data_IF_458081512108
#
_entry.id   IF_458081512108
#
_cell.length_a   1.000
_cell.length_b   1.000
_cell.length_c   1.000
_cell.angle_alpha   90.00
_cell.angle_beta   90.00
_cell.angle_gamma   90.00
#
_symmetry.space_group_name_H-M   'P 1'
#
loop_
_entity.id
_entity.type
_entity.pdbx_description
1 polymer ?
#
# COMPACT_ATOMS: atom_id res chain seq x y z
N UNK A 1 -0.16 -4.52 15.87
CA UNK A 1 -0.13 -5.08 14.47
C UNK A 1 -0.93 -3.67 14.00
N UNK A 2 -1.93 -3.01 14.77
CA UNK A 2 -2.51 -1.54 14.78
C UNK A 2 -1.79 -0.54 13.86
N UNK A 3 -2.58 -0.04 12.65
CA UNK A 3 -1.28 1.19 12.24
C UNK A 3 -0.66 0.83 10.99
N UNK A 4 0.20 -0.42 11.22
CA UNK A 4 1.11 -1.43 10.19
C UNK A 4 0.89 -1.69 8.83
N UNK A 5 -0.25 -1.77 8.53
CA UNK A 5 -0.65 -2.24 7.08
C UNK A 5 -1.22 -0.65 6.11
N UNK A 6 -1.24 0.53 7.26
CA UNK A 6 -1.24 1.86 6.58
C UNK A 6 -0.16 2.67 7.03
N UNK A 7 1.16 2.42 7.62
CA UNK A 7 2.54 2.71 7.27
C UNK A 7 3.13 2.09 6.23
N UNK A 8 3.01 1.03 5.98
CA UNK A 8 3.50 -0.13 5.08
C UNK A 8 2.70 0.39 3.60
N UNK A 9 1.66 1.24 3.37
CA UNK A 9 1.27 1.38 2.30
C UNK A 9 1.84 3.14 2.12
N UNK A 10 2.11 3.58 3.15
CA UNK A 10 3.12 4.72 2.74
C UNK A 10 4.90 4.68 2.17
N UNK A 11 5.48 3.28 2.76
CA UNK A 11 6.88 3.19 2.81
C UNK A 11 6.62 2.27 1.55
N UNK A 12 6.11 1.60 0.55
CA UNK A 12 5.99 1.05 -0.59
C UNK A 12 5.52 2.30 -1.63
N UNK A 13 5.54 3.60 -1.85
CA UNK A 13 5.94 4.82 -2.27
C UNK A 13 7.27 4.96 -2.18
N UNK A 14 7.87 4.64 -0.95
CA UNK A 14 9.47 5.21 -1.05
C UNK A 14 10.31 4.37 -1.59
N UNK A 15 10.01 3.76 -2.78
CA UNK A 15 10.31 2.91 -3.79
C UNK A 15 11.34 1.58 -3.61
N UNK A 16 11.67 1.05 -4.00
CA UNK A 16 12.90 -0.04 -4.09
C UNK A 16 14.14 0.37 -4.61
N UNK A 17 14.92 -0.85 -5.48
CA UNK A 17 16.56 -0.38 -5.52
C UNK A 17 16.11 -0.19 -6.85
N UNK A 18 14.93 -0.78 -7.40
CA UNK A 18 14.87 -0.86 -9.38
C UNK A 18 13.70 0.64 -9.63
N UNK A 19 13.34 0.83 -8.80
CA UNK A 19 12.56 2.18 -8.88
C UNK A 19 12.57 2.73 -7.70
N UNK A 20 13.88 3.56 -7.03
CA UNK A 20 14.77 4.31 -6.40
C UNK A 20 13.13 5.77 -5.80
N UNK A 21 12.25 6.57 -6.71
CA UNK A 21 11.71 7.37 -6.70
C UNK A 21 10.31 6.72 -7.30
N UNK A 22 9.31 6.55 -7.27
CA UNK A 22 8.30 5.75 -7.84
C UNK A 22 7.08 7.26 -7.80
N UNK A 23 6.84 8.22 -7.03
CA UNK A 23 6.58 9.29 -7.21
C UNK A 23 6.38 9.86 -8.00
N UNK A 24 7.77 10.60 -8.64
CA UNK A 24 8.21 10.80 -9.34
C UNK A 24 8.05 10.32 -10.96
N UNK A 25 8.17 9.00 -11.08
CA UNK A 25 8.02 8.27 -12.32
C UNK A 25 6.58 7.76 -12.62
N UNK A 26 5.55 7.93 -11.49
CA UNK A 26 4.14 7.55 -11.87
C UNK A 26 4.26 9.26 -12.49
N UNK A 27 4.15 9.95 -11.96
CA UNK A 27 3.98 11.36 -12.26
C UNK A 27 4.47 11.83 -13.25
N UNK A 28 5.60 11.33 -13.77
CA UNK A 28 6.40 11.63 -15.33
C UNK A 28 5.64 11.09 -16.30
N UNK A 29 5.10 9.69 -16.03
CA UNK A 29 4.43 9.37 -16.68
C UNK A 29 2.85 9.40 -17.33
N UNK A 30 2.43 10.29 -16.09
CA UNK A 30 0.51 11.09 -15.98
C UNK A 30 -0.27 10.04 -15.15
N UNK A 31 0.33 9.55 -14.61
CA UNK A 31 -0.24 8.41 -13.78
C UNK A 31 -0.93 9.21 -12.68
N UNK A 32 -2.38 9.26 -12.46
CA UNK A 32 -2.84 9.40 -11.63
C UNK A 32 -3.05 8.35 -10.30
N UNK A 33 -2.51 8.72 -9.09
CA UNK A 33 -1.84 7.44 -8.07
C UNK A 33 -2.02 7.67 -7.12
N UNK A 34 -3.00 6.62 -6.17
CA UNK A 34 -2.77 6.47 -4.61
C UNK A 34 -3.18 4.74 -3.96
N UNK A 35 -2.46 5.47 -3.09
CA UNK A 35 -2.89 3.47 -2.02
C UNK A 35 -4.19 4.38 -0.99
N UNK A 36 -4.66 3.46 -0.11
CA UNK A 36 -5.68 3.17 0.34
C UNK A 36 -5.78 2.08 1.25
N UNK A 37 -5.89 2.28 2.78
CA UNK A 37 -5.87 0.70 3.32
C UNK A 37 -7.19 1.26 4.22
N UNK A 38 -7.72 0.14 4.71
CA UNK A 38 -8.88 -0.08 5.25
C UNK A 38 -8.52 -1.42 6.30
N UNK A 39 -9.55 -1.70 6.93
CA UNK A 39 -10.35 -2.65 7.69
C UNK A 39 -9.71 -4.37 6.96
N UNK A 40 -9.80 -4.30 6.29
CA UNK A 40 -9.55 -5.48 5.51
C UNK A 40 -8.61 -5.76 4.29
N UNK A 41 -8.13 -4.38 3.56
CA UNK A 41 -7.40 -4.40 2.36
C UNK A 41 -6.73 -3.48 2.34
N UNK A 42 -5.30 -3.42 1.64
CA UNK A 42 -4.68 -2.23 1.03
C UNK A 42 -5.17 -2.12 -0.43
N UNK A 43 -4.81 -1.25 -0.81
CA UNK A 43 -4.72 -0.84 -2.44
C UNK A 43 -3.76 0.09 -3.11
N UNK A 44 -3.68 -0.29 -3.98
CA UNK A 44 -2.62 0.46 -4.84
C UNK A 44 -3.26 0.64 -6.29
N UNK A 45 -3.22 1.63 -6.35
CA UNK A 45 -4.14 2.38 -8.24
C UNK A 45 -3.52 3.30 -8.96
N UNK A 46 -3.49 3.10 -10.34
CA UNK A 46 -2.84 3.97 -11.23
C UNK A 46 -4.32 4.32 -12.29
N UNK A 47 -4.31 5.38 -12.59
CA UNK A 47 -5.51 5.92 -13.35
C UNK A 47 -4.67 6.43 -14.98
N UNK A 48 -4.77 6.01 -15.60
CA UNK A 48 -4.01 7.15 -17.07
C UNK A 48 -4.71 6.75 -18.50
N UNK A 49 -4.49 7.76 -19.30
CA UNK A 49 -4.79 7.58 -20.94
C UNK A 49 -4.37 6.32 -21.53
N UNK A 50 -5.38 5.47 -21.89
CA UNK A 50 -5.24 3.93 -22.64
C UNK A 50 -3.88 4.29 -23.49
N UNK A 51 -2.61 3.32 -22.77
CA UNK A 51 -1.60 3.19 -23.55
C UNK A 51 -0.88 1.75 -22.92
N UNK A 52 -0.12 0.69 -23.85
CA UNK A 52 0.64 -0.58 -23.42
C UNK A 52 1.71 -0.06 -23.02
N UNK A 53 2.29 0.72 -23.28
CA UNK A 53 3.75 1.32 -22.28
C UNK A 53 3.75 1.50 -20.80
N UNK A 54 2.42 2.57 -20.57
CA UNK A 54 2.24 2.91 -19.57
C UNK A 54 1.77 1.80 -18.67
N UNK A 55 0.79 1.13 -19.20
CA UNK A 55 0.17 -0.30 -18.25
C UNK A 55 1.32 -1.25 -18.16
N UNK A 56 2.17 -1.71 -18.85
CA UNK A 56 3.34 -2.72 -18.55
C UNK A 56 4.67 -2.39 -17.68
N UNK A 57 4.25 -0.72 -17.68
CA UNK A 57 5.69 -0.16 -16.72
C UNK A 57 4.57 -0.01 -15.32
N UNK A 58 3.12 0.19 -15.31
CA UNK A 58 2.79 0.00 -13.61
C UNK A 58 2.41 -1.63 -13.50
N UNK A 59 2.24 -2.20 -14.47
CA UNK A 59 2.16 -3.67 -13.80
C UNK A 59 3.68 -4.48 -13.52
N UNK A 60 4.74 -3.82 -13.75
CA UNK A 60 6.18 -4.02 -13.76
C UNK A 60 6.54 -3.34 -12.37
N UNK A 61 6.07 -2.10 -11.96
CA UNK A 61 6.21 -1.13 -10.83
C UNK A 61 5.10 -2.07 -9.58
N UNK A 62 4.17 -3.00 -9.93
CA UNK A 62 3.12 -3.52 -8.86
C UNK A 62 4.26 -4.27 -8.41
N UNK A 63 4.27 -5.26 -9.42
CA UNK A 63 5.39 -6.63 -9.07
C UNK A 63 6.67 -6.96 -8.50
N UNK A 64 7.05 -5.31 -8.67
CA UNK A 64 8.53 -5.26 -8.03
C UNK A 64 8.22 -4.66 -6.48
N UNK A 65 7.24 -3.79 -6.38
CA UNK A 65 7.08 -3.24 -4.92
C UNK A 65 6.08 -4.94 -4.25
N UNK A 66 5.95 -5.48 -4.87
CA UNK A 66 4.68 -6.85 -4.41
C UNK A 66 6.18 -7.60 -3.83
N UNK A 67 7.62 -7.62 -4.28
CA UNK A 67 8.53 -8.76 -4.11
C UNK A 67 9.59 -7.66 -2.96
N UNK A 68 10.01 -6.99 -3.60
CA UNK A 68 11.53 -6.09 -3.07
C UNK A 68 11.41 -4.90 -2.90
N UNK A 69 10.62 -4.48 -1.56
CA UNK A 69 10.77 -3.15 -0.98
C UNK A 69 11.39 -4.02 0.32
N UNK A 70 12.55 -2.67 0.85
CA UNK A 70 13.17 -2.73 1.59
C UNK A 70 12.85 -1.88 2.94
N UNK A 71 12.48 -1.94 3.98
CA UNK A 71 12.13 -1.32 5.06
C UNK A 71 13.34 -0.59 5.22
N UNK A 72 14.09 0.74 5.65
CA UNK A 72 15.15 1.04 5.93
C UNK A 72 14.70 1.86 7.43
N UNK A 73 15.85 2.32 8.60
CA UNK A 73 15.50 2.80 8.99
C UNK A 73 15.23 4.54 8.88
N UNK A 74 15.86 4.53 7.73
CA UNK A 74 15.59 6.36 7.67
C UNK A 74 14.74 6.32 6.96
N UNK A 75 13.95 5.80 6.06
CA UNK A 75 12.78 6.09 5.52
C UNK A 75 11.75 5.72 6.18
N UNK A 76 11.91 4.72 7.09
CA UNK A 76 10.78 4.59 8.26
C UNK A 76 10.74 6.11 8.98
N UNK A 77 11.59 6.83 9.30
CA UNK A 77 11.98 7.61 10.28
C UNK A 77 11.35 9.06 9.83
N UNK A 78 11.54 9.11 8.17
CA UNK A 78 10.90 9.96 7.53
C UNK A 78 9.52 10.59 7.10
N UNK A 79 9.01 9.10 7.51
CA UNK A 79 7.53 8.84 7.05
C UNK A 79 6.63 8.85 8.46
N UNK A 80 7.11 8.22 9.32
CA UNK A 80 6.27 8.20 10.74
C UNK A 80 6.04 9.75 11.16
N UNK A 81 6.55 10.49 10.62
CA UNK A 81 5.80 12.58 11.15
C UNK A 81 4.63 12.44 10.04
N UNK A 82 5.22 11.86 8.69
CA UNK A 82 3.42 11.91 8.41
C UNK A 82 2.39 11.58 8.38
N UNK A 83 2.54 10.26 8.53
CA UNK A 83 1.81 9.49 9.07
C UNK A 83 0.94 10.09 10.28
N UNK A 84 1.90 10.55 11.60
CA UNK A 84 1.42 10.91 12.82
C UNK A 84 1.11 12.44 12.17
N UNK A 85 1.24 13.23 11.52
CA UNK A 85 0.25 14.42 11.17
C UNK A 85 -0.97 14.34 10.41
N UNK A 86 -1.39 13.31 9.69
CA UNK A 86 -2.05 12.68 8.96
C UNK A 86 -3.14 12.12 10.27
N UNK A 87 -2.86 11.41 10.90
CA UNK A 87 -3.90 11.13 12.12
C UNK A 87 -4.22 12.10 13.05
N UNK A 88 -3.39 13.00 13.52
CA UNK A 88 -3.71 14.71 13.88
C UNK A 88 -4.97 15.06 12.95
N UNK A 89 -4.68 15.64 11.38
CA UNK A 89 -5.22 16.10 10.53
C UNK A 89 -6.89 15.52 10.77
N UNK A 90 -7.12 14.17 10.92
CA UNK A 90 -8.15 13.47 10.86
C UNK A 90 -9.06 13.46 12.60
N UNK A 91 -8.34 13.52 13.45
CA UNK A 91 -8.80 13.61 14.90
C UNK A 91 -9.59 15.47 14.94
N UNK A 92 -9.26 16.03 13.56
CA UNK A 92 -9.61 17.34 13.85
C UNK A 92 -10.83 17.35 12.96
N UNK A 93 -11.46 15.91 12.63
CA UNK A 93 -12.58 16.03 11.89
C UNK A 93 -13.88 15.63 12.53
N UNK A 94 -14.55 16.56 12.72
CA UNK A 94 -15.83 16.28 13.69
C UNK A 94 -16.68 14.51 13.32
N UNK A 95 -16.77 14.38 11.47
CA UNK A 95 -17.17 13.41 11.56
C UNK A 95 -16.83 11.79 11.61
N UNK A 96 -15.05 12.34 11.14
CA UNK A 96 -13.87 10.89 11.96
C UNK A 96 -13.73 10.88 12.88
N UNK A 97 -14.13 11.58 14.02
CA UNK A 97 -13.82 11.64 15.69
C UNK A 97 -15.09 10.84 15.64
N UNK A 98 -16.67 11.01 15.12
CA UNK A 98 -18.02 10.45 15.75
C UNK A 98 -17.87 8.89 15.05
N UNK A 99 -17.50 8.87 13.99
CA UNK A 99 -17.23 7.11 13.04
C UNK A 99 -16.20 6.42 14.12
N UNK A 100 -15.14 7.08 14.43
CA UNK A 100 -14.44 5.69 15.31
C UNK A 100 -15.31 5.78 16.47
N UNK A 101 -15.97 6.55 17.72
CA UNK A 101 -16.33 6.12 18.63
C UNK A 101 -17.76 5.43 18.40
N UNK A 102 -18.37 5.77 17.20
CA UNK A 102 -19.46 4.57 16.50
C UNK A 102 -18.62 3.28 16.59
N UNK A 103 -17.25 3.00 15.73
CA UNK A 103 -16.94 1.88 15.26
C UNK A 103 -16.56 0.76 17.03
N UNK A 104 -16.33 1.76 17.92
CA UNK A 104 -15.92 1.29 18.99
C UNK A 104 -16.48 0.72 19.80
N UNK A 105 -17.67 1.53 19.95
CA UNK A 105 -19.19 1.00 20.41
C UNK A 105 -19.37 0.02 19.68
N UNK A 106 -19.65 -0.40 18.56
CA UNK A 106 -20.28 -0.77 18.35
C UNK A 106 -19.77 -2.68 18.00
N UNK A 107 -18.08 -2.81 18.45
CA UNK A 107 -17.47 -4.04 17.84
C UNK A 107 -16.64 -4.39 19.49
N UNK A 108 -16.60 -3.24 20.36
CA UNK A 108 -15.84 -3.90 21.53
C UNK A 108 -14.59 -3.74 21.29
N UNK A 109 -14.28 -5.42 21.67
CA UNK A 109 -12.82 -6.26 21.66
C UNK A 109 -12.63 -6.64 19.86
N UNK A 110 -13.39 -6.04 19.18
CA UNK A 110 -13.15 -6.93 17.73
C UNK A 110 -12.01 -6.13 16.95
N UNK A 111 -10.88 -6.04 16.34
CA UNK A 111 -10.14 -5.42 15.33
C UNK A 111 -10.73 -4.09 14.63
N UNK A 112 -12.32 -4.84 14.57
CA UNK A 112 -12.40 -2.79 13.90
C UNK A 112 -12.94 -1.99 14.79
N UNK A 113 -12.56 -2.18 15.69
CA UNK A 113 -13.08 -1.04 16.87
C UNK A 113 -11.90 0.05 17.07
N UNK A 114 -10.79 -0.42 16.34
CA UNK A 114 -9.26 0.12 16.34
C UNK A 114 -9.56 1.25 14.57
N UNK A 115 -8.87 2.30 14.93
CA UNK A 115 -8.27 3.27 14.21
C UNK A 115 -7.33 2.66 12.74
N UNK A 116 -7.70 2.29 11.75
CA UNK A 116 -6.87 2.13 11.13
C UNK A 116 -5.63 2.48 10.50
N UNK A 117 -5.44 4.03 10.89
CA UNK A 117 -4.06 4.27 11.05
C UNK A 117 -3.72 3.69 12.43
N UNK A 118 -3.81 3.20 13.25
CA UNK A 118 -3.18 3.17 14.56
C UNK A 118 -3.02 4.27 15.21
N UNK A 119 -2.76 4.13 16.83
CA UNK A 119 -2.54 4.28 17.63
C UNK A 119 -0.93 5.39 17.76
N UNK A 120 -0.58 6.59 18.44
CA UNK A 120 0.70 7.38 18.07
C UNK A 120 1.89 6.16 18.88
N UNK A 121 1.42 5.71 19.71
CA UNK A 121 1.86 4.41 20.44
C UNK A 121 2.59 3.58 20.17
N UNK A 122 1.78 3.23 18.97
CA UNK A 122 1.87 2.16 17.99
C UNK A 122 2.64 2.42 17.09
N UNK A 123 2.32 3.41 16.09
CA UNK A 123 3.61 4.39 15.62
C UNK A 123 5.01 4.40 16.01
N UNK A 124 4.72 4.63 17.42
CA UNK A 124 5.94 5.19 17.32
C UNK A 124 6.93 4.24 18.10
N UNK A 125 6.53 3.02 18.09
CA UNK A 125 6.87 1.55 19.08
C UNK A 125 7.03 0.77 17.21
N UNK A 126 7.16 1.04 16.40
CA UNK A 126 7.33 -0.14 15.20
C UNK A 126 8.51 0.26 14.44
N UNK A 127 9.21 -1.35 14.65
CA UNK A 127 10.89 -1.14 14.41
C UNK A 127 10.57 -1.49 13.13
N UNK A 128 11.64 -1.19 12.11
CA UNK A 128 12.19 -1.66 10.87
C UNK A 128 11.82 -3.12 10.87
N UNK A 129 12.16 -4.02 11.29
CA UNK A 129 12.45 -5.48 11.47
C UNK A 129 10.55 -6.03 11.57
N UNK A 130 9.89 -5.08 12.35
CA UNK A 130 8.24 -5.64 12.18
C UNK A 130 7.85 -5.33 10.87
N UNK A 131 8.29 -4.11 11.08
CA UNK A 131 7.57 -3.62 9.42
C UNK A 131 7.49 -4.46 8.19
N UNK A 132 8.52 -5.25 8.15
CA UNK A 132 9.62 -5.74 6.94
C UNK A 132 8.99 -7.39 7.05
N UNK A 133 8.48 -7.69 8.54
CA UNK A 133 8.03 -9.17 8.71
C UNK A 133 6.78 -9.00 8.28
N UNK A 134 6.15 -7.87 8.68
CA UNK A 134 4.56 -7.20 8.39
C UNK A 134 3.92 -7.67 6.73
N UNK A 135 5.32 -7.56 5.72
CA UNK A 135 5.07 -6.97 4.45
C UNK A 135 5.56 -8.36 3.44
N UNK A 136 6.48 -9.27 4.64
CA UNK A 136 6.58 -10.44 3.59
C UNK A 136 5.96 -11.75 4.20
N UNK A 137 4.81 -10.98 5.30
CA UNK A 137 3.47 -12.21 5.41
C UNK A 137 2.45 -11.57 4.96
N UNK A 138 2.20 -10.64 4.52
CA UNK A 138 0.98 -10.67 4.16
C UNK A 138 0.88 -10.18 2.21
N UNK A 139 1.75 -9.50 1.66
CA UNK A 139 2.12 -9.27 0.84
C UNK A 139 2.92 -10.32 -0.55
N UNK A 140 2.07 -11.15 -0.50
CA UNK A 140 2.18 -12.40 -1.40
C UNK A 140 1.05 -12.28 -2.24
N UNK A 141 1.63 -13.16 -3.51
CA UNK A 141 0.66 -13.21 -4.93
C UNK A 141 -0.37 -14.33 -4.23
N UNK A 142 -0.67 -15.09 -3.21
CA UNK A 142 -1.86 -15.89 -3.08
C UNK A 142 -2.54 -14.83 -2.11
N UNK A 143 -2.10 -13.39 -1.74
CA UNK A 143 -3.09 -12.92 -0.93
C UNK A 143 -3.05 -11.52 -1.93
N UNK A 144 -3.26 -11.27 -2.83
CA UNK A 144 -3.31 -10.39 -3.91
C UNK A 144 -4.53 -10.74 -4.93
N UNK A 145 -5.41 -9.30 -5.49
CA UNK A 145 -5.49 -9.31 -6.10
C UNK A 145 -5.61 -7.99 -7.31
N UNK A 146 -5.08 -8.49 -8.76
CA UNK A 146 -4.91 -7.68 -9.83
C UNK A 146 -6.81 -7.36 -10.39
N UNK A 147 -6.51 -5.87 -10.59
CA UNK A 147 -7.96 -5.58 -11.28
C UNK A 147 -7.40 -4.25 -12.27
N UNK A 148 -7.69 -4.57 -13.57
CA UNK A 148 -7.71 -3.90 -14.63
C UNK A 148 -8.76 -3.71 -15.25
N UNK A 149 -9.22 -2.59 -15.36
CA UNK A 149 -10.34 -1.96 -16.00
C UNK A 149 -10.10 -0.48 -17.05
N UNK A 150 -11.39 -0.92 -17.96
CA UNK A 150 -11.20 0.77 -18.88
C UNK A 150 -10.50 -0.25 -20.76
N UNK A 151 -10.21 0.75 -21.30
CA UNK A 151 -10.00 0.92 -22.85
C UNK A 151 -8.54 -0.40 -22.95
N UNK A 152 -8.10 -1.74 -23.57
CA UNK A 152 -7.27 -1.96 -23.67
C UNK A 152 -7.35 -3.22 -24.36
N UNK A 153 -6.11 -3.95 -24.97
CA UNK A 153 -6.00 -5.16 -25.32
C UNK A 153 -6.09 -6.23 -24.79
N UNK A 154 -7.26 -7.24 -24.71
CA UNK A 154 -7.30 -8.42 -23.49
C UNK A 154 -5.78 -9.28 -23.61
N UNK A 155 -5.76 -9.87 -24.51
CA UNK A 155 -4.61 -10.81 -25.17
C UNK A 155 -3.42 -9.96 -24.82
N UNK A 156 -2.90 -8.99 -25.19
CA UNK A 156 -1.88 -8.52 -25.22
C UNK A 156 -1.58 -8.04 -23.27
N UNK A 157 -2.79 -8.06 -22.68
CA UNK A 157 -2.56 -7.35 -21.66
C UNK A 157 -2.20 -8.84 -20.70
N UNK A 158 -2.87 -9.83 -20.88
CA UNK A 158 -2.49 -11.11 -20.22
C UNK A 158 -1.52 -11.46 -20.36
N UNK A 159 -0.45 -11.32 -21.30
CA UNK A 159 1.15 -11.26 -21.73
C UNK A 159 2.13 -10.22 -20.94
N UNK A 160 1.24 -9.34 -21.19
CA UNK A 160 2.10 -8.32 -20.05
C UNK A 160 1.89 -9.08 -18.51
N UNK A 161 1.27 -8.96 -17.86
CA UNK A 161 0.69 -9.67 -16.89
C UNK A 161 1.50 -10.68 -16.32
N UNK A 162 1.22 -11.72 -17.01
CA UNK A 162 1.95 -12.89 -17.23
C UNK A 162 4.06 -12.37 -16.85
N UNK A 163 4.11 -11.47 -17.91
CA UNK A 163 5.33 -11.16 -18.09
C UNK A 163 5.86 -10.81 -16.86
N UNK A 164 4.96 -9.68 -15.84
CA UNK A 164 5.20 -9.34 -14.92
C UNK A 164 4.86 -10.11 -13.61
N UNK A 165 4.42 -10.39 -13.31
CA UNK A 165 4.35 -11.34 -12.83
C UNK A 165 3.81 -13.17 -12.17
N UNK A 166 4.54 -13.38 -13.60
CA UNK A 166 4.28 -15.22 -13.69
C UNK A 166 5.30 -15.62 -12.68
N UNK A 167 6.63 -14.99 -12.58
CA UNK A 167 8.09 -15.01 -12.25
C UNK A 167 7.91 -15.40 -10.47
N UNK A 168 6.88 -14.58 -9.96
CA UNK A 168 6.98 -14.57 -8.66
C UNK A 168 6.18 -15.95 -7.90
N UNK A 169 7.46 -16.88 -7.09
CA UNK A 169 7.31 -17.61 -6.68
C UNK A 169 6.03 -17.81 -5.59
N UNK A 170 5.08 -19.07 -5.62
CA UNK A 170 3.81 -18.99 -4.85
C UNK A 170 4.59 -19.66 -3.37
N UNK A 171 3.95 -18.76 -2.58
CA UNK A 171 4.82 -18.79 -1.08
C UNK A 171 4.89 -20.30 -1.09
N UNK A 172 5.65 -20.86 0.16
CA UNK A 172 5.39 -22.27 0.97
C UNK A 172 4.83 -21.88 1.91
N UNK A 173 3.38 -22.31 1.87
CA UNK A 173 2.48 -22.40 3.59
C UNK A 173 3.37 -23.20 4.84
#
# INVERSE_FOLDING_TARGET
EAGMAHLLEHMLFKGTEKIPDPKKELTRRGIDWNGTTWYDRTNYFGQFNASDATRDWMLSWLADTMQNIRIDAGKLKSERPVVINEMESNENRPGTVLYHQLMATAYGFHPYSRSVIGALSDLDAVAPDNLQNFYGRYYRPDNAVLIITGQFDVNGTLVAVHKAFGSIPRPKT
#
